data_IF_739831444028
#
_entry.id   IF_739831444028
#
_cell.length_a   1.000
_cell.length_b   1.000
_cell.length_c   1.000
_cell.angle_alpha   90.00
_cell.angle_beta   90.00
_cell.angle_gamma   90.00
#
_symmetry.space_group_name_H-M   'P 1'
#
loop_
_entity.id
_entity.type
_entity.pdbx_description
1 polymer ?
#
# COMPACT_ATOMS: atom_id res chain seq x y z
N UNK A 1 2.73 -28.63 -22.71
CA UNK A 1 2.06 -26.93 -22.55
C UNK A 1 1.49 -26.66 -21.09
N UNK A 2 0.67 -27.15 -21.31
CA UNK A 2 -0.69 -27.00 -20.02
C UNK A 2 0.04 -27.10 -18.73
N UNK A 3 1.14 -27.89 -18.90
CA UNK A 3 1.87 -27.77 -17.29
C UNK A 3 2.49 -26.72 -16.74
N UNK A 4 3.37 -26.10 -18.32
CA UNK A 4 3.66 -24.81 -17.64
C UNK A 4 2.44 -23.36 -17.63
N UNK A 5 1.11 -23.59 -18.22
CA UNK A 5 0.40 -22.55 -18.18
C UNK A 5 0.11 -22.85 -16.68
N UNK A 6 -0.27 -23.57 -15.94
CA UNK A 6 -0.80 -23.71 -14.75
C UNK A 6 0.39 -23.82 -13.50
N UNK A 7 1.66 -24.45 -14.30
CA UNK A 7 2.72 -23.89 -12.98
C UNK A 7 2.75 -22.17 -12.86
N UNK A 8 2.86 -21.55 -13.93
CA UNK A 8 2.87 -19.93 -14.08
C UNK A 8 1.58 -19.10 -13.15
N UNK A 9 0.27 -20.02 -13.91
CA UNK A 9 -0.66 -19.55 -12.88
C UNK A 9 -0.38 -19.61 -11.57
N UNK A 10 -0.06 -20.64 -10.55
CA UNK A 10 0.27 -21.08 -9.40
C UNK A 10 1.05 -20.33 -8.71
N UNK A 11 2.39 -20.23 -9.67
CA UNK A 11 3.55 -19.27 -9.33
C UNK A 11 3.34 -17.80 -8.80
N UNK A 12 2.13 -17.26 -9.88
CA UNK A 12 1.96 -15.57 -10.08
C UNK A 12 0.93 -15.44 -9.22
N UNK A 13 0.32 -16.62 -8.36
CA UNK A 13 -0.85 -16.87 -7.25
C UNK A 13 0.09 -16.57 -5.92
N UNK A 14 1.23 -17.56 -5.60
CA UNK A 14 1.86 -17.83 -4.94
C UNK A 14 2.57 -16.18 -4.35
N UNK A 15 3.17 -15.50 -5.66
CA UNK A 15 3.94 -14.40 -5.31
C UNK A 15 2.77 -12.97 -5.20
N UNK A 16 1.67 -13.00 -5.64
CA UNK A 16 0.73 -12.10 -5.56
C UNK A 16 0.55 -12.53 -3.84
N UNK A 17 0.13 -13.54 -3.09
CA UNK A 17 -0.04 -13.68 -1.87
C UNK A 17 1.18 -13.32 -1.12
N UNK A 18 2.11 -13.42 -1.38
CA UNK A 18 3.85 -13.22 -0.40
C UNK A 18 3.52 -11.71 -0.27
N UNK A 19 3.52 -11.23 -2.01
CA UNK A 19 3.79 -9.54 -1.84
C UNK A 19 2.28 -9.11 -1.13
N UNK A 20 1.26 -9.76 -0.78
CA UNK A 20 0.22 -8.94 0.03
C UNK A 20 0.54 -8.87 1.81
N UNK A 21 1.21 -10.20 1.95
CA UNK A 21 2.06 -10.27 3.16
C UNK A 21 2.83 -9.16 3.47
N UNK A 22 3.56 -9.06 2.38
CA UNK A 22 4.89 -7.96 2.58
C UNK A 22 4.64 -6.90 2.69
N UNK A 23 3.60 -6.13 2.25
CA UNK A 23 3.07 -4.90 1.71
C UNK A 23 2.15 -4.87 3.28
N UNK A 24 1.36 -5.96 3.99
CA UNK A 24 0.79 -5.91 4.88
C UNK A 24 1.59 -5.63 6.35
N UNK A 25 2.90 -6.46 6.16
CA UNK A 25 3.94 -6.24 7.23
C UNK A 25 4.37 -4.66 7.46
N UNK A 26 4.89 -4.00 5.95
CA UNK A 26 5.29 -2.79 6.07
C UNK A 26 4.59 -2.08 6.43
N UNK A 27 3.09 -1.66 6.18
CA UNK A 27 1.91 -0.80 6.63
C UNK A 27 1.53 -1.04 7.50
N UNK A 28 1.64 -2.13 8.41
CA UNK A 28 1.27 -2.57 10.13
C UNK A 28 2.44 -1.88 10.84
N UNK A 29 4.04 -1.56 10.23
CA UNK A 29 4.79 -1.14 10.94
C UNK A 29 4.76 0.74 11.04
N UNK A 30 4.73 1.00 9.97
CA UNK A 30 3.92 2.18 10.07
C UNK A 30 2.56 2.71 10.60
N UNK A 31 1.86 1.96 10.59
CA UNK A 31 0.93 2.31 11.54
C UNK A 31 0.86 2.21 13.06
N UNK A 32 1.58 1.54 13.77
CA UNK A 32 2.06 1.11 14.92
C UNK A 32 2.42 2.83 15.08
N UNK A 33 3.44 3.40 14.36
CA UNK A 33 4.06 4.15 14.92
C UNK A 33 3.14 5.63 14.75
N UNK A 34 2.08 5.63 14.27
CA UNK A 34 1.19 6.85 14.22
C UNK A 34 0.62 7.33 15.14
N UNK A 35 0.22 6.80 16.37
CA UNK A 35 -0.01 7.24 17.89
C UNK A 35 0.86 8.33 18.26
N UNK A 36 2.24 8.06 18.18
CA UNK A 36 3.06 8.70 18.76
C UNK A 36 3.67 9.79 17.63
N UNK A 37 3.45 9.59 16.73
CA UNK A 37 3.85 10.29 15.83
C UNK A 37 3.14 12.02 16.00
N UNK A 38 2.13 11.56 15.72
CA UNK A 38 0.33 12.31 16.07
C UNK A 38 0.77 13.36 17.57
N UNK A 39 0.96 12.60 18.67
CA UNK A 39 1.31 12.90 19.63
C UNK A 39 2.62 14.26 19.50
N UNK A 40 3.63 13.80 19.42
CA UNK A 40 5.01 14.80 18.47
C UNK A 40 4.59 15.60 18.06
N UNK A 41 3.74 15.33 17.24
CA UNK A 41 3.37 16.62 15.92
C UNK A 41 2.43 17.35 16.74
N UNK A 42 1.54 17.23 17.62
CA UNK A 42 0.57 18.27 18.62
C UNK A 42 1.32 19.19 19.52
N UNK A 43 2.44 18.27 20.45
CA UNK A 43 3.07 18.79 21.27
C UNK A 43 3.98 20.02 20.33
N UNK A 44 4.56 19.79 18.85
CA UNK A 44 5.21 20.56 18.66
C UNK A 44 4.33 21.93 18.37
N UNK A 45 3.10 21.41 17.78
CA UNK A 45 2.15 22.75 17.79
C UNK A 45 1.79 23.96 18.96
N UNK A 46 2.10 23.62 20.06
CA UNK A 46 2.01 24.26 20.98
C UNK A 46 3.04 25.51 21.27
N UNK A 47 4.69 25.02 20.77
CA UNK A 47 5.64 26.41 21.20
C UNK A 47 7.03 25.40 21.10
N UNK A 48 7.63 26.74 21.25
CA UNK A 48 9.50 26.03 21.77
C UNK A 48 9.36 25.52 23.28
N UNK A 49 8.57 25.78 24.20
CA UNK A 49 8.74 25.75 25.65
C UNK A 49 8.35 23.91 25.90
N UNK A 50 7.37 23.66 25.20
CA UNK A 50 6.85 21.82 25.17
C UNK A 50 7.57 21.14 24.39
N UNK A 51 8.32 21.14 23.81
CA UNK A 51 8.81 20.50 22.71
C UNK A 51 10.36 20.06 22.40
N UNK A 52 10.47 18.83 22.28
CA UNK A 52 12.39 18.76 22.32
C UNK A 52 12.53 19.68 20.60
N UNK A 53 13.58 19.27 20.12
CA UNK A 53 14.45 20.15 19.87
C UNK A 53 13.74 19.47 17.89
N UNK A 54 13.34 20.30 17.11
CA UNK A 54 13.01 19.44 15.37
C UNK A 54 14.48 19.44 15.22
N UNK A 55 14.95 18.06 14.86
CA UNK A 55 16.39 17.87 14.13
C UNK A 55 15.82 17.58 12.39
N UNK A 56 16.87 17.86 11.74
CA UNK A 56 17.09 17.30 10.47
C UNK A 56 17.33 15.85 10.39
N UNK A 57 16.56 15.24 9.65
CA UNK A 57 16.47 13.59 9.38
C UNK A 57 16.09 13.14 8.21
N UNK A 58 16.62 12.17 7.58
CA UNK A 58 16.30 11.71 6.18
C UNK A 58 14.87 10.68 6.40
N UNK A 59 13.71 10.69 5.79
CA UNK A 59 12.64 10.95 5.52
C UNK A 59 13.23 8.89 5.41
N UNK A 60 12.45 7.87 6.36
CA UNK A 60 12.36 6.36 5.91
C UNK A 60 12.12 6.29 4.81
N UNK A 61 12.72 5.07 4.09
CA UNK A 61 12.21 4.58 2.46
C UNK A 61 11.13 3.43 3.11
N UNK A 62 10.70 2.97 2.05
CA UNK A 62 9.34 1.72 1.77
C UNK A 62 9.92 0.55 0.96
N UNK A 63 11.23 0.15 1.70
CA UNK A 63 12.07 -1.28 0.90
C UNK A 63 11.26 -1.88 0.47
N UNK A 64 10.17 -2.66 0.83
CA UNK A 64 8.54 -3.20 0.19
C UNK A 64 8.31 -3.03 -0.62
N UNK A 65 7.44 -1.72 -0.60
CA UNK A 65 7.18 -1.53 -1.66
C UNK A 65 7.87 -0.76 -2.61
N UNK A 66 8.91 -0.20 -2.77
CA UNK A 66 9.36 0.37 -3.19
C UNK A 66 10.15 -0.51 -4.69
N UNK A 67 10.73 -2.01 -3.87
CA UNK A 67 11.33 -3.02 -4.77
C UNK A 67 9.54 -3.63 -5.55
N UNK A 68 8.80 -3.36 -5.11
CA UNK A 68 7.45 -4.52 -5.60
C UNK A 68 6.52 -3.57 -6.61
N UNK A 69 6.89 -2.66 -6.79
CA UNK A 69 6.05 -1.56 -7.39
C UNK A 69 5.94 -2.44 -8.89
N UNK A 70 6.59 -2.58 -9.73
CA UNK A 70 6.52 -3.37 -10.84
C UNK A 70 5.33 -4.86 -10.83
N UNK A 71 5.56 -5.43 -9.45
CA UNK A 71 4.35 -6.86 -9.34
C UNK A 71 3.05 -6.17 -8.54
N UNK A 72 2.66 -5.15 -8.33
CA UNK A 72 1.35 -4.97 -7.72
C UNK A 72 0.32 -5.11 -8.15
N UNK A 73 0.29 -5.51 -9.94
CA UNK A 73 -0.63 -5.98 -10.82
C UNK A 73 -1.13 -7.49 -9.92
N UNK A 74 -0.13 -8.12 -9.52
CA UNK A 74 -0.86 -9.63 -9.25
C UNK A 74 -1.88 -9.61 -8.06
N UNK A 75 -1.71 -7.92 -7.18
CA UNK A 75 -2.93 -8.07 -6.35
C UNK A 75 -4.60 -7.77 -6.87
N UNK A 76 -4.36 -7.64 -8.32
CA UNK A 76 -5.68 -7.04 -8.84
C UNK A 76 -6.06 -5.78 -8.72
N UNK A 77 -6.17 -5.12 -9.76
CA UNK A 77 -6.77 -3.57 -9.86
C UNK A 77 -7.10 -2.77 -8.32
N UNK A 78 -8.11 -3.29 -7.68
CA UNK A 78 -8.41 -2.70 -6.72
C UNK A 78 -7.84 -2.27 -5.77
N UNK A 79 -6.74 -3.98 -5.33
CA UNK A 79 -5.43 -3.57 -4.28
C UNK A 79 -4.73 -2.89 -4.69
N UNK A 80 -3.85 -3.30 -6.03
CA UNK A 80 -3.41 -2.58 -6.51
C UNK A 80 -3.17 -0.74 -6.64
N UNK A 81 -4.29 -0.12 -6.56
CA UNK A 81 -4.92 0.93 -6.65
C UNK A 81 -4.61 1.55 -5.15
N UNK A 82 -5.11 1.16 -4.50
CA UNK A 82 -5.29 1.02 -2.93
C UNK A 82 -3.46 1.22 -2.29
N UNK A 83 -3.28 0.06 -2.94
CA UNK A 83 -1.50 0.18 -2.18
C UNK A 83 -1.03 1.60 -2.78
N UNK A 84 -1.19 1.94 -3.64
CA UNK A 84 -0.50 2.99 -4.48
C UNK A 84 -0.68 4.20 -3.93
N UNK A 85 -2.31 4.12 -3.49
CA UNK A 85 -2.89 5.90 -2.94
C UNK A 85 -1.95 5.51 -1.40
N UNK A 86 -2.49 4.41 -0.97
CA UNK A 86 -1.58 4.80 0.65
C UNK A 86 -0.48 5.28 1.17
N UNK A 87 0.45 4.41 -0.09
CA UNK A 87 1.84 4.98 -0.19
C UNK A 87 2.49 6.41 -0.60
N UNK A 88 1.18 6.51 -1.19
CA UNK A 88 1.83 7.94 -1.58
C UNK A 88 1.01 8.85 -0.72
N UNK A 89 0.35 8.90 0.26
CA UNK A 89 0.04 9.68 0.96
C UNK A 89 1.02 9.57 2.19
N UNK A 90 1.51 8.52 2.45
CA UNK A 90 2.87 8.14 3.69
C UNK A 90 3.86 9.18 2.79
N UNK A 91 3.99 9.17 2.10
CA UNK A 91 5.35 9.36 1.16
C UNK A 91 5.27 11.34 0.99
N UNK A 92 3.74 11.92 1.17
CA UNK A 92 3.29 12.74 0.93
C UNK A 92 3.69 13.61 2.38
N UNK A 93 3.35 12.57 4.00
CA UNK A 93 3.43 13.55 4.93
C UNK A 93 4.73 13.35 5.75
N UNK A 94 5.70 12.88 5.09
CA UNK A 94 6.96 12.83 4.89
C UNK A 94 7.79 13.71 4.42
N UNK A 95 7.38 14.34 3.09
CA UNK A 95 7.63 15.21 2.64
C UNK A 95 7.45 16.99 3.25
N UNK A 96 6.40 16.75 4.19
CA UNK A 96 5.82 17.65 4.69
C UNK A 96 6.89 18.04 6.01
N UNK A 97 6.61 16.90 6.68
CA UNK A 97 7.97 16.15 7.81
C UNK A 97 9.41 17.25 7.91
N UNK A 98 10.00 16.66 6.49
CA UNK A 98 11.11 17.06 5.94
C UNK A 98 11.42 18.52 5.82
N UNK A 99 10.54 19.15 4.89
CA UNK A 99 10.02 20.40 5.00
C UNK A 99 10.26 21.47 6.87
N UNK A 100 9.30 20.93 7.30
CA UNK A 100 9.34 21.32 8.85
C UNK A 100 10.89 21.02 9.42
N UNK A 101 11.52 20.21 9.17
CA UNK A 101 12.37 19.82 9.87
C UNK A 101 13.77 20.76 9.47
N UNK A 102 13.88 21.00 7.53
CA UNK A 102 14.93 21.79 7.35
C UNK A 102 14.46 23.03 7.53
N UNK A 103 13.62 23.95 7.87
CA UNK A 103 13.15 25.38 7.68
C UNK A 103 12.65 25.68 9.41
N UNK A 104 12.77 24.72 10.16
CA UNK A 104 12.16 25.08 11.40
C UNK A 104 13.05 26.45 11.94
N UNK A 105 13.96 26.68 11.91
CA UNK A 105 14.50 27.87 11.73
C UNK A 105 14.27 29.34 11.56
N UNK A 106 13.97 29.25 10.52
CA UNK A 106 13.69 30.21 9.66
C UNK A 106 12.07 30.53 9.69
N UNK A 107 11.64 29.49 9.99
CA UNK A 107 9.96 29.45 10.15
C UNK A 107 9.11 30.06 10.72
N UNK A 108 8.22 30.79 10.88
CA UNK A 108 7.42 32.06 12.24
C UNK A 108 6.75 30.86 13.15
N UNK A 109 6.27 31.25 14.14
CA UNK A 109 5.38 30.69 14.85
C UNK A 109 3.70 30.01 14.18
N UNK A 110 3.39 30.91 13.50
CA UNK A 110 1.87 30.71 13.09
C UNK A 110 2.45 29.72 11.77
N UNK A 111 3.34 30.17 10.82
CA UNK A 111 3.49 29.14 10.01
C UNK A 111 3.73 27.66 10.45
N UNK A 112 4.86 27.27 11.77
CA UNK A 112 5.07 26.05 11.71
C UNK A 112 3.61 25.14 12.36
N UNK A 113 3.18 26.03 13.21
CA UNK A 113 1.73 25.61 13.53
C UNK A 113 0.74 24.99 12.60
N UNK A 114 0.53 26.07 11.41
CA UNK A 114 -0.15 25.29 10.47
C UNK A 114 0.12 24.30 9.32
N UNK A 115 1.63 24.18 9.15
CA UNK A 115 2.38 23.06 8.80
C UNK A 115 1.80 21.76 9.68
N UNK A 116 2.30 21.50 10.95
CA UNK A 116 2.31 20.95 11.91
C UNK A 116 0.57 20.30 11.93
N UNK A 117 -0.11 21.63 11.89
CA UNK A 117 -1.90 21.30 11.70
C UNK A 117 -2.09 20.37 10.93
N UNK A 118 -1.49 20.27 9.77
CA UNK A 118 -1.76 19.83 8.26
C UNK A 118 -1.39 18.42 8.59
N UNK A 119 0.05 17.99 8.95
CA UNK A 119 0.73 16.85 9.35
C UNK A 119 -0.30 15.66 9.58
N UNK A 120 -0.90 16.58 11.05
CA UNK A 120 -2.20 16.13 11.68
C UNK A 120 -3.40 15.13 10.95
N UNK A 121 -4.15 16.96 10.36
CA UNK A 121 -4.53 16.48 9.63
C UNK A 121 -4.38 15.19 8.52
N UNK A 122 -3.49 15.18 7.89
CA UNK A 122 -3.03 14.14 7.00
C UNK A 122 -3.37 13.10 7.39
N UNK A 123 -2.82 12.54 8.92
CA UNK A 123 -2.43 11.38 9.12
C UNK A 123 -4.00 11.07 9.79
N UNK A 124 -4.57 11.64 10.81
CA UNK A 124 -6.05 11.46 10.81
C UNK A 124 -7.43 10.85 9.48
N UNK A 125 -6.72 11.43 8.23
CA UNK A 125 -7.33 10.71 7.34
C UNK A 125 -6.54 9.71 6.77
N UNK A 126 -5.28 9.35 6.39
CA UNK A 126 -5.10 8.74 5.83
C UNK A 126 -4.62 7.13 7.13
N UNK A 127 -4.79 7.58 8.45
CA UNK A 127 -4.62 6.29 9.46
C UNK A 127 -5.54 5.25 9.04
N UNK A 128 -6.94 5.26 8.68
CA UNK A 128 -8.29 4.45 8.79
C UNK A 128 -8.01 4.00 7.27
N UNK A 129 -7.50 4.48 6.57
CA UNK A 129 -7.32 3.71 5.04
C UNK A 129 -5.97 3.04 5.52
N UNK A 130 -5.10 3.36 5.81
CA UNK A 130 -3.85 2.01 5.62
C UNK A 130 -3.81 1.29 6.48
N UNK A 131 -5.33 1.23 7.93
CA UNK A 131 -5.66 0.19 8.49
C UNK A 131 -6.97 -0.84 7.89
N UNK A 132 -7.70 -0.16 7.72
CA UNK A 132 -8.86 -0.88 6.29
C UNK A 132 -7.86 -1.40 5.36
N UNK A 133 -6.66 -0.83 4.43
CA UNK A 133 -5.75 -1.67 3.57
C UNK A 133 -5.22 -2.82 4.27
N UNK A 134 -4.87 -2.87 5.33
CA UNK A 134 -3.82 -3.65 6.20
C UNK A 134 -4.45 -4.87 6.23
N UNK A 135 -6.04 -4.39 6.43
CA UNK A 135 -7.03 -5.72 6.63
C UNK A 135 -7.24 -6.67 5.47
N UNK A 136 -7.10 -5.70 4.18
CA UNK A 136 -8.00 -6.45 3.15
C UNK A 136 -6.49 -7.17 2.53
N UNK A 137 -5.19 -6.90 3.07
CA UNK A 137 -3.77 -7.30 2.60
C UNK A 137 -4.02 -8.76 3.48
N UNK A 138 -4.57 -9.00 4.68
CA UNK A 138 -4.08 -9.94 5.64
C UNK A 138 -5.28 -10.88 5.30
N UNK A 139 -6.38 -10.45 4.63
CA UNK A 139 -7.16 -11.64 4.24
C UNK A 139 -7.07 -12.11 2.69
N UNK A 140 -6.51 -11.08 1.63
CA UNK A 140 -5.52 -11.61 0.93
C UNK A 140 -4.76 -12.68 0.71
N UNK A 141 -3.92 -12.56 2.02
CA UNK A 141 -3.24 -13.84 1.90
C UNK A 141 -3.59 -14.97 2.46
N UNK A 142 -5.13 -15.10 2.84
CA UNK A 142 -5.65 -16.36 3.38
C UNK A 142 -6.40 -17.30 1.97
N UNK A 143 -6.28 -16.38 0.98
CA UNK A 143 -6.88 -16.95 -0.35
C UNK A 143 -6.33 -18.34 -0.55
N UNK A 144 -6.86 -19.33 -1.14
CA UNK A 144 -6.71 -20.47 -1.68
C UNK A 144 -6.85 -20.22 -3.29
N UNK A 145 -5.65 -21.03 -3.58
CA UNK A 145 -5.66 -21.15 -5.43
C UNK A 145 -6.61 -22.17 -5.54
N UNK A 146 -6.90 -21.62 -6.54
CA UNK A 146 -8.42 -22.35 -7.31
C UNK A 146 -8.63 -22.88 -9.08
N UNK A 147 -8.32 -24.10 -8.96
CA UNK A 147 -8.32 -24.36 -10.52
C UNK A 147 -9.53 -24.01 -11.72
N UNK A 148 -10.53 -23.85 -11.28
CA UNK A 148 -11.74 -23.78 -11.85
C UNK A 148 -11.79 -23.20 -13.12
N UNK A 149 -10.75 -21.70 -13.20
CA UNK A 149 -10.68 -20.78 -14.81
C UNK A 149 -10.64 -21.76 -15.59
N UNK A 150 -9.93 -22.62 -15.59
CA UNK A 150 -9.17 -23.85 -16.81
C UNK A 150 -10.44 -24.81 -16.99
N UNK A 151 -10.79 -24.99 -16.16
CA UNK A 151 -11.54 -26.35 -16.35
C UNK A 151 -12.97 -25.81 -17.20
N UNK A 152 -13.66 -24.46 -16.99
CA UNK A 152 -14.00 -23.87 -17.84
C UNK A 152 -14.17 -23.77 -19.25
N UNK A 153 -12.69 -23.45 -19.64
CA UNK A 153 -11.99 -22.93 -20.30
C UNK A 153 -11.67 -24.49 -21.26
N UNK A 154 -11.71 -25.91 -21.00
CA UNK A 154 -11.62 -27.20 -21.36
C UNK A 154 -13.39 -27.79 -21.90
N UNK A 155 -14.65 -26.97 -20.89
CA UNK A 155 -15.67 -27.48 -21.17
C UNK A 155 -16.03 -26.56 -22.53
N UNK A 156 -15.69 -25.48 -22.47
CA UNK A 156 -16.01 -24.56 -23.54
C UNK A 156 -15.14 -25.09 -24.66
N UNK A 157 -14.01 -25.66 -24.66
CA UNK A 157 -12.98 -25.36 -25.75
C UNK A 157 -13.66 -27.24 -26.66
N UNK A 158 -14.12 -28.06 -25.87
CA UNK A 158 -14.30 -29.65 -26.13
C UNK A 158 -15.70 -29.47 -27.07
N UNK A 159 -16.38 -28.75 -26.42
CA UNK A 159 -17.83 -28.67 -27.28
C UNK A 159 -17.86 -27.69 -28.26
N UNK A 160 -16.88 -26.77 -28.88
CA UNK A 160 -17.53 -25.86 -29.46
C UNK A 160 -16.54 -26.23 -31.47
N UNK A 161 -16.57 -27.60 -31.76
CA UNK A 161 -15.90 -27.96 -32.98
C UNK A 161 -17.29 -29.12 -33.22
N UNK A 162 -18.42 -28.77 -33.07
CA UNK A 162 -18.99 -29.58 -34.25
C UNK A 162 -19.44 -28.87 -35.86
N UNK A 163 -18.90 -29.86 -36.30
CA UNK A 163 -18.53 -28.66 -37.90
C UNK A 163 -20.53 -29.41 -38.57
N UNK A 164 -20.36 -28.43 -38.94
CA UNK A 164 -22.12 -28.25 -39.69
C UNK A 164 -21.73 -28.61 -41.01
N UNK A 165 -22.11 -30.37 -41.21
CA UNK A 165 -21.89 -30.49 -42.45
C UNK A 165 -23.02 -30.55 -42.93
N UNK A 166 -23.65 -29.42 -43.62
CA UNK A 166 -24.43 -29.37 -44.83
C UNK A 166 -24.78 -30.24 -45.70
N UNK A 167 -25.42 -31.56 -45.97
CA UNK A 167 -25.50 -31.78 -47.10
C UNK A 167 -25.83 -31.37 -48.52
N UNK A 168 -25.80 -31.53 -49.78
CA UNK A 168 -25.79 -31.29 -50.60
C UNK A 168 -27.14 -30.77 -51.18
#
# INVERSE_FOLDING_TARGET
MLNNFVGEDYRRFRDGVALAGALAGELDAHAKSIPEIRSKLLQWAEGPESREPIRNFSPPTDPVFDSSVAKLGLLGPKLAGKVASVYQEIRQIRADLLIVAQEVKEMQAAELSARLGRCVALLNVSEPRALALISELKVYTGRRYFLWRWIFVFVAGVFGKREINSPA
#
